data_IF_631960515250
#
_entry.id   IF_631960515250
#
_cell.length_a   1.000
_cell.length_b   1.000
_cell.length_c   1.000
_cell.angle_alpha   90.00
_cell.angle_beta   90.00
_cell.angle_gamma   90.00
#
_symmetry.space_group_name_H-M   'P 1'
#
loop_
_entity.id
_entity.type
_entity.pdbx_description
1 polymer ?
#
# COMPACT_ATOMS: atom_id res chain seq x y z
N UNK A 1 18.37 39.06 -15.46
CA UNK A 1 16.95 38.86 -16.53
C UNK A 1 17.77 36.90 -16.89
N UNK A 2 15.93 36.79 -16.39
CA UNK A 2 15.79 35.00 -16.52
C UNK A 2 16.47 34.10 -16.69
N UNK A 3 15.85 32.72 -15.83
CA UNK A 3 15.53 31.66 -16.03
C UNK A 3 14.93 31.14 -14.99
N UNK A 4 14.03 30.85 -14.70
CA UNK A 4 13.08 30.50 -14.79
C UNK A 4 12.65 29.16 -14.03
N UNK A 5 11.49 29.55 -12.69
CA UNK A 5 11.13 27.97 -12.19
C UNK A 5 10.31 26.86 -12.89
N UNK A 6 11.61 25.90 -12.36
CA UNK A 6 10.88 24.62 -13.01
C UNK A 6 10.56 23.77 -11.64
N UNK A 7 9.15 24.43 -11.20
CA UNK A 7 8.86 23.49 -10.23
C UNK A 7 8.39 22.52 -11.03
N UNK A 8 8.92 21.11 -10.70
CA UNK A 8 8.79 20.20 -11.21
C UNK A 8 7.58 19.48 -10.23
N UNK A 9 6.64 19.16 -10.94
CA UNK A 9 5.32 18.60 -11.09
C UNK A 9 5.85 17.15 -10.74
N UNK A 10 6.72 16.58 -9.80
CA UNK A 10 6.32 14.92 -9.44
C UNK A 10 5.26 14.60 -9.44
N UNK A 11 4.94 14.00 -10.61
CA UNK A 11 4.00 13.32 -10.82
C UNK A 11 3.86 12.42 -9.98
N UNK A 12 2.73 12.16 -9.57
CA UNK A 12 2.01 11.45 -8.35
C UNK A 12 2.07 10.07 -8.53
N UNK A 13 2.85 9.35 -8.67
CA UNK A 13 3.69 8.30 -8.16
C UNK A 13 4.16 7.76 -7.08
N UNK A 14 3.18 6.29 -6.04
CA UNK A 14 3.79 5.69 -4.75
C UNK A 14 3.77 6.95 -4.03
N UNK A 15 2.29 7.15 -3.26
CA UNK A 15 2.26 7.79 -1.84
C UNK A 15 2.12 5.78 -1.52
N UNK A 16 2.88 6.00 0.04
CA UNK A 16 3.41 4.81 0.92
C UNK A 16 2.34 4.52 2.22
N UNK A 17 1.80 4.00 2.23
CA UNK A 17 1.04 3.70 3.37
C UNK A 17 2.01 2.64 4.20
N UNK A 18 2.48 3.58 5.67
CA UNK A 18 2.90 2.90 6.77
C UNK A 18 1.89 2.04 7.41
N UNK A 19 1.92 0.81 7.80
CA UNK A 19 0.73 0.25 8.83
C UNK A 19 1.85 -0.49 10.05
N UNK A 20 1.09 -0.04 11.52
CA UNK A 20 1.92 -0.75 12.34
C UNK A 20 1.09 -1.72 13.05
N UNK A 21 2.07 -2.66 13.15
CA UNK A 21 1.01 -3.94 14.04
C UNK A 21 1.82 -4.54 14.78
N UNK A 22 1.10 -5.37 15.94
CA UNK A 22 2.13 -6.02 16.86
C UNK A 22 2.63 -7.02 16.16
N UNK A 23 3.80 -7.55 16.59
CA UNK A 23 4.82 -8.05 15.79
C UNK A 23 4.33 -10.11 15.42
N UNK A 24 3.32 -10.24 16.49
CA UNK A 24 2.77 -11.73 16.42
C UNK A 24 1.88 -11.57 15.44
N UNK A 25 1.24 -10.20 15.42
CA UNK A 25 0.28 -10.18 14.01
C UNK A 25 0.83 -10.05 12.41
N UNK A 26 1.70 -9.09 12.84
CA UNK A 26 2.87 -9.01 11.46
C UNK A 26 3.39 -10.54 10.74
N UNK A 27 3.94 -10.94 12.05
CA UNK A 27 4.61 -12.42 11.63
C UNK A 27 3.59 -13.34 11.32
N UNK A 28 2.37 -13.76 11.74
CA UNK A 28 1.56 -14.55 11.34
C UNK A 28 0.41 -13.93 9.88
N UNK A 29 0.47 -12.76 9.55
CA UNK A 29 -0.18 -12.31 8.36
C UNK A 29 1.20 -12.62 6.83
N UNK A 30 2.51 -12.56 7.51
CA UNK A 30 3.10 -12.52 6.72
C UNK A 30 3.59 -14.14 6.29
N UNK A 31 3.62 -15.04 7.00
CA UNK A 31 3.44 -16.58 7.11
C UNK A 31 2.42 -16.48 5.94
N UNK A 32 1.01 -16.29 6.35
CA UNK A 32 -0.15 -16.72 5.49
C UNK A 32 0.17 -16.52 4.08
N UNK A 33 0.48 -15.10 4.04
CA UNK A 33 1.38 -14.76 2.90
C UNK A 33 2.13 -15.67 2.00
N UNK A 34 2.73 -15.70 2.44
CA UNK A 34 3.79 -16.89 1.96
C UNK A 34 3.31 -18.63 1.89
N UNK A 35 2.19 -18.96 2.76
CA UNK A 35 1.80 -20.24 2.22
C UNK A 35 0.77 -20.33 1.39
N UNK A 36 0.33 -18.93 1.06
CA UNK A 36 0.02 -18.54 -0.13
C UNK A 36 0.00 -17.89 -2.10
N UNK A 37 1.45 -17.90 -1.40
CA UNK A 37 2.29 -17.66 -2.96
C UNK A 37 1.62 -16.31 -2.90
N UNK A 38 2.01 -15.70 -2.30
CA UNK A 38 1.47 -13.94 -2.25
C UNK A 38 2.11 -13.16 -1.55
N UNK A 39 2.62 -11.67 -1.47
CA UNK A 39 3.08 -11.26 -0.81
C UNK A 39 2.21 -10.03 -0.21
N UNK A 40 2.47 -9.57 0.89
CA UNK A 40 1.83 -8.35 2.30
C UNK A 40 1.96 -7.41 1.69
N UNK A 41 2.29 -6.85 0.67
CA UNK A 41 2.09 -5.61 -0.26
C UNK A 41 1.10 -6.22 -1.12
N UNK A 42 0.60 -7.20 -1.97
CA UNK A 42 -0.09 -7.64 -2.61
C UNK A 42 -1.60 -7.67 -2.01
N UNK A 43 -1.85 -8.43 -1.19
CA UNK A 43 -3.05 -8.75 -0.54
C UNK A 43 -3.32 -7.22 0.22
N UNK A 44 -2.59 -5.96 1.04
CA UNK A 44 -2.89 -5.19 1.43
C UNK A 44 -3.89 -4.12 0.43
N UNK A 45 -2.95 -4.70 -1.10
CA UNK A 45 -3.69 -3.67 -2.23
C UNK A 45 -4.69 -4.11 -2.81
N UNK A 46 -5.11 -5.43 -2.45
CA UNK A 46 -6.31 -6.03 -2.98
C UNK A 46 -7.21 -6.00 -1.95
N UNK A 47 -7.09 -5.94 -0.70
CA UNK A 47 -7.97 -5.37 0.44
C UNK A 47 -8.69 -4.21 0.13
N UNK A 48 -7.24 -3.33 0.33
CA UNK A 48 -8.07 -1.75 -0.24
C UNK A 48 -8.63 -1.79 -1.49
N UNK A 49 -8.25 -2.19 -2.07
CA UNK A 49 -9.09 -2.20 -3.61
C UNK A 49 -10.65 -2.59 -3.38
N UNK A 50 -10.77 -4.25 -2.47
CA UNK A 50 -12.38 -5.01 -2.28
C UNK A 50 -13.04 -4.00 -1.34
N UNK A 51 -12.41 -2.93 -0.34
CA UNK A 51 -12.76 -2.40 0.51
C UNK A 51 -13.26 -1.21 -0.31
N UNK A 52 -12.61 -0.72 -1.49
CA UNK A 52 -12.74 0.42 -1.97
C UNK A 52 -14.47 0.39 -2.88
N UNK A 53 -14.37 -1.29 -3.45
CA UNK A 53 -14.96 -1.41 -4.62
C UNK A 53 -16.08 -1.73 -4.27
N UNK A 54 -16.30 -2.68 -2.76
CA UNK A 54 -17.08 -2.86 -1.91
C UNK A 54 -18.07 -2.20 -1.15
N UNK A 55 -18.12 -0.77 -1.09
CA UNK A 55 -18.67 0.41 -0.17
C UNK A 55 -18.64 0.36 1.13
N UNK A 56 -17.72 -0.90 1.82
CA UNK A 56 -16.59 -0.57 2.99
C UNK A 56 -17.51 -1.74 4.17
N UNK A 57 -18.04 -2.73 3.86
CA UNK A 57 -18.32 -3.91 4.51
C UNK A 57 -17.31 -4.55 5.15
N UNK A 58 -16.43 -5.36 6.19
CA UNK A 58 -15.88 -6.20 5.79
C UNK A 58 -15.55 -7.75 5.51
#
# INVERSE_FOLDING_TARGET
MSKSDKSKKKDGKDAQLVLRLDREDRDAFVALCKERDTTASREVRRFIRAFLAGGGEP
#
